data_IF_950774010149
#
_entry.id   IF_950774010149
#
_cell.length_a   1.000
_cell.length_b   1.000
_cell.length_c   1.000
_cell.angle_alpha   90.00
_cell.angle_beta   90.00
_cell.angle_gamma   90.00
#
_symmetry.space_group_name_H-M   'P 1'
#
loop_
_entity.id
_entity.type
_entity.pdbx_description
1 polymer ?
#
# COMPACT_ATOMS: atom_id res chain seq x y z
N UNK A 1 16.12 -26.92 -31.01
CA UNK A 1 16.87 -26.18 -31.83
C UNK A 1 16.39 -25.12 -32.24
N UNK A 2 15.92 -23.64 -32.53
CA UNK A 2 17.40 -23.19 -32.10
C UNK A 2 17.38 -22.15 -31.04
N UNK A 3 18.25 -21.50 -30.46
CA UNK A 3 18.36 -20.67 -29.27
C UNK A 3 18.85 -19.59 -29.66
N UNK A 4 18.59 -18.24 -29.18
CA UNK A 4 19.29 -17.15 -29.26
C UNK A 4 18.14 -16.07 -28.37
N UNK A 5 19.29 -15.18 -27.97
CA UNK A 5 18.67 -14.33 -26.96
C UNK A 5 18.28 -14.43 -25.40
N UNK A 6 18.99 -15.01 -24.66
CA UNK A 6 19.51 -15.04 -23.32
C UNK A 6 19.15 -13.58 -23.09
N UNK A 7 18.34 -13.61 -21.94
CA UNK A 7 18.26 -12.28 -21.45
C UNK A 7 17.60 -12.45 -19.49
N UNK A 8 18.22 -13.29 -19.00
CA UNK A 8 18.24 -13.55 -17.62
C UNK A 8 18.27 -11.82 -16.96
N UNK A 9 17.53 -11.13 -17.29
CA UNK A 9 17.69 -9.43 -16.72
C UNK A 9 16.66 -9.34 -14.93
N UNK A 10 17.73 -10.05 -14.25
CA UNK A 10 17.77 -9.39 -12.86
C UNK A 10 16.50 -8.99 -12.26
N UNK A 11 15.81 -9.99 -11.18
CA UNK A 11 14.99 -9.61 -10.79
C UNK A 11 15.68 -9.00 -9.51
N UNK A 12 16.14 -8.05 -9.28
CA UNK A 12 16.44 -7.51 -8.02
C UNK A 12 15.38 -6.89 -7.40
N UNK A 13 15.19 -7.62 -5.80
CA UNK A 13 14.26 -6.95 -5.13
C UNK A 13 14.73 -5.55 -4.58
N UNK A 14 13.46 -5.16 -4.86
CA UNK A 14 13.27 -3.50 -4.69
C UNK A 14 12.47 -3.52 -3.43
N UNK A 15 13.52 -2.97 -2.34
CA UNK A 15 13.28 -3.17 -0.47
C UNK A 15 11.92 -2.42 -0.69
N UNK A 16 10.88 -2.61 -0.44
CA UNK A 16 9.47 -1.93 -0.17
C UNK A 16 9.58 -1.23 0.97
N UNK A 17 10.74 -0.38 1.59
CA UNK A 17 10.81 0.58 2.05
C UNK A 17 9.78 1.74 2.59
N UNK A 18 8.89 1.03 3.51
CA UNK A 18 7.21 2.11 2.91
C UNK A 18 7.78 2.93 4.05
N UNK A 19 8.50 3.55 4.23
CA UNK A 19 8.81 5.07 5.12
C UNK A 19 7.54 5.75 5.14
N UNK A 20 6.60 5.49 6.02
CA UNK A 20 5.44 6.05 6.73
C UNK A 20 5.61 7.68 6.78
N UNK A 21 5.04 8.56 5.94
CA UNK A 21 5.31 10.09 5.85
C UNK A 21 4.15 10.27 6.95
N UNK A 22 4.84 11.17 8.44
CA UNK A 22 3.50 11.58 9.11
C UNK A 22 3.11 13.02 8.28
N UNK A 23 1.84 13.53 8.25
CA UNK A 23 1.28 14.02 7.50
C UNK A 23 0.51 13.33 6.21
N UNK A 24 1.37 12.82 5.92
CA UNK A 24 0.91 11.95 4.38
C UNK A 24 0.16 10.93 4.52
N UNK A 25 0.65 9.74 5.16
CA UNK A 25 0.16 8.04 5.48
C UNK A 25 -0.46 8.31 6.98
N UNK A 26 0.31 8.78 7.90
CA UNK A 26 -0.64 8.33 8.92
C UNK A 26 -1.04 10.14 9.73
N UNK A 27 -1.09 10.09 11.19
CA UNK A 27 -1.03 11.74 11.84
C UNK A 27 -1.39 11.45 12.96
N UNK A 28 -1.45 12.12 14.26
CA UNK A 28 -1.45 11.42 15.45
C UNK A 28 -2.73 12.81 16.02
N UNK A 29 -3.68 12.24 16.06
CA UNK A 29 -5.29 13.30 16.49
C UNK A 29 -5.37 12.83 18.12
N UNK A 30 -5.67 13.61 18.66
CA UNK A 30 -5.83 13.97 20.20
C UNK A 30 -5.05 12.27 21.01
N UNK A 31 -4.09 12.38 20.29
CA UNK A 31 -3.04 11.33 20.73
C UNK A 31 -3.78 9.34 20.45
N UNK A 32 -4.47 10.07 19.54
CA UNK A 32 -4.79 8.19 18.50
C UNK A 32 -3.96 8.40 17.44
N UNK A 33 -3.63 7.39 16.87
CA UNK A 33 -2.81 6.70 15.55
C UNK A 33 -3.96 6.54 14.37
N UNK A 34 -4.22 7.75 13.39
CA UNK A 34 -5.25 7.96 12.62
C UNK A 34 -4.48 7.80 11.25
N UNK A 35 -4.69 6.65 10.49
CA UNK A 35 -4.07 6.61 9.33
C UNK A 35 -5.47 7.61 8.08
N UNK A 36 -4.28 7.50 6.93
CA UNK A 36 -5.60 8.61 5.94
C UNK A 36 -5.40 7.59 5.13
N UNK A 37 -6.08 7.95 4.15
CA UNK A 37 -7.07 7.51 3.12
C UNK A 37 -6.03 7.02 1.81
N UNK A 38 -4.81 7.79 1.63
CA UNK A 38 -4.18 7.42 0.88
C UNK A 38 -3.26 6.02 1.32
N UNK A 39 -2.59 6.18 2.35
CA UNK A 39 -1.88 5.23 3.04
C UNK A 39 -2.97 3.70 3.27
N UNK A 40 -4.27 3.34 3.42
CA UNK A 40 -4.69 2.66 3.22
C UNK A 40 -5.08 2.21 1.74
N UNK A 41 -5.59 2.94 0.87
CA UNK A 41 -5.00 2.46 -0.63
C UNK A 41 -3.74 1.82 -1.12
N UNK A 42 -2.67 2.57 -0.79
CA UNK A 42 -1.38 1.85 -0.94
C UNK A 42 -1.25 0.86 -0.58
N UNK A 43 -1.88 0.26 0.73
CA UNK A 43 -1.92 -1.04 1.31
C UNK A 43 -2.74 -1.81 0.44
N UNK A 44 -3.32 -1.35 -0.32
CA UNK A 44 -4.25 -2.46 -1.67
C UNK A 44 -5.39 -3.51 -0.34
N UNK A 45 -5.37 -3.53 0.77
CA UNK A 45 -6.78 -4.52 1.55
C UNK A 45 -7.44 -3.58 2.54
N UNK A 46 -8.30 -4.19 2.62
CA UNK A 46 -9.45 -3.85 3.77
C UNK A 46 -9.13 -4.16 5.39
N UNK A 47 -9.03 -3.87 6.39
CA UNK A 47 -8.48 -4.36 7.63
C UNK A 47 -9.79 -5.03 8.19
N UNK A 48 -11.17 -4.58 7.49
CA UNK A 48 -12.44 -5.35 8.41
C UNK A 48 -12.77 -3.92 9.85
N UNK A 49 -11.81 -3.47 10.11
CA UNK A 49 -12.16 -2.80 11.58
C UNK A 49 -13.00 -1.19 11.01
N UNK A 50 -13.95 -0.91 10.28
CA UNK A 50 -14.48 0.15 10.00
C UNK A 50 -14.01 1.43 10.33
N UNK A 51 -12.86 1.66 9.99
CA UNK A 51 -11.98 3.09 10.04
C UNK A 51 -13.16 4.23 9.40
N UNK A 52 -12.87 5.20 9.61
CA UNK A 52 -13.83 6.45 9.06
C UNK A 52 -13.22 6.66 7.58
N UNK A 53 -11.72 6.72 7.64
CA UNK A 53 -10.92 7.31 6.28
C UNK A 53 -10.73 5.76 5.10
N UNK A 54 -11.66 4.81 5.53
CA UNK A 54 -11.13 3.99 5.12
C UNK A 54 -11.84 3.41 3.43
N UNK A 55 -10.88 3.44 2.29
CA UNK A 55 -10.98 3.60 0.89
C UNK A 55 -12.38 2.73 0.29
N UNK A 56 -11.85 1.48 0.97
CA UNK A 56 -12.50 0.17 0.79
C UNK A 56 -14.40 -0.13 1.13
N UNK A 57 -14.54 0.81 1.96
CA UNK A 57 -15.87 0.93 2.46
C UNK A 57 -17.20 1.25 1.54
N UNK A 58 -16.91 2.25 0.56
CA UNK A 58 -17.31 2.38 -0.89
C UNK A 58 -16.98 1.42 -1.91
N UNK A 59 -16.03 0.32 -1.85
CA UNK A 59 -15.83 -0.65 -2.95
C UNK A 59 -16.66 -1.60 -2.70
N UNK A 60 -18.20 -1.73 -3.40
CA UNK A 60 -18.54 -3.37 -3.82
C UNK A 60 -17.54 -3.85 -4.37
N UNK A 61 -16.87 -5.10 -3.58
CA UNK A 61 -16.36 -6.14 -4.36
C UNK A 61 -16.98 -6.26 -6.01
N UNK A 62 -16.16 -5.98 -7.09
CA UNK A 62 -17.02 -6.49 -8.53
C UNK A 62 -15.94 -7.84 -9.02
#
# INVERSE_FOLDING_TARGET
>A
MEVADGKCVQKTGEAHSASLIEGRDYYFERGRFVLTEGYLRRRGACCGNGCRHCPYRAVPAA
#
